data_IF_088527066701
#
_entry.id   IF_088527066701
#
_cell.length_a   1.000
_cell.length_b   1.000
_cell.length_c   1.000
_cell.angle_alpha   90.00
_cell.angle_beta   90.00
_cell.angle_gamma   90.00
#
_symmetry.space_group_name_H-M   'P 1'
#
loop_
_entity.id
_entity.type
_entity.pdbx_description
1 polymer ?
#
# COMPACT_ATOMS: atom_id res chain seq x y z
N UNK A 1 -26.38 -32.66 56.37
CA UNK A 1 -25.96 -34.01 55.09
C UNK A 1 -26.19 -33.04 53.94
N UNK A 2 -25.28 -33.07 52.53
CA UNK A 2 -25.07 -33.08 51.34
C UNK A 2 -25.89 -31.45 50.98
N UNK A 3 -24.77 -31.19 50.88
CA UNK A 3 -24.13 -30.36 49.69
C UNK A 3 -24.71 -30.75 48.79
N UNK A 4 -24.68 -29.96 47.63
CA UNK A 4 -24.12 -30.14 46.43
C UNK A 4 -24.53 -28.61 45.00
N UNK A 5 -23.85 -27.84 44.86
CA UNK A 5 -23.80 -26.94 43.85
C UNK A 5 -23.48 -27.44 42.76
N UNK A 6 -24.03 -27.59 41.54
CA UNK A 6 -23.63 -27.98 40.18
C UNK A 6 -22.88 -26.70 39.79
N UNK A 7 -21.63 -27.10 38.51
CA UNK A 7 -20.46 -26.47 38.65
C UNK A 7 -20.90 -25.16 37.28
N UNK A 8 -21.18 -23.77 37.07
CA UNK A 8 -20.30 -23.23 36.32
C UNK A 8 -19.18 -23.30 35.68
N UNK A 9 -18.94 -23.17 34.46
CA UNK A 9 -18.09 -23.09 33.86
C UNK A 9 -16.75 -24.25 33.46
N UNK A 10 -16.77 -24.86 32.43
CA UNK A 10 -16.25 -25.62 31.45
C UNK A 10 -16.45 -25.50 30.22
N UNK A 11 -17.53 -24.80 29.26
CA UNK A 11 -18.06 -24.35 28.00
C UNK A 11 -17.53 -23.61 27.78
N UNK A 12 -17.25 -22.13 28.42
CA UNK A 12 -17.09 -20.70 28.37
C UNK A 12 -15.41 -21.01 28.02
N UNK A 13 -14.88 -21.51 28.30
CA UNK A 13 -13.25 -21.63 28.28
C UNK A 13 -12.97 -21.45 26.72
N UNK A 14 -13.01 -22.66 26.14
CA UNK A 14 -12.79 -23.45 25.11
C UNK A 14 -13.33 -22.05 23.79
N UNK A 15 -14.55 -21.51 23.90
CA UNK A 15 -14.85 -20.73 23.29
C UNK A 15 -13.78 -19.02 23.15
N UNK A 16 -13.27 -18.93 24.37
CA UNK A 16 -12.60 -17.92 24.50
C UNK A 16 -11.74 -18.59 24.36
N UNK A 17 -10.73 -19.49 24.42
CA UNK A 17 -9.10 -19.57 23.78
C UNK A 17 -9.12 -20.02 22.06
N UNK A 18 -10.30 -20.38 21.66
CA UNK A 18 -10.53 -20.48 20.41
C UNK A 18 -10.37 -19.38 19.69
N UNK A 19 -11.29 -18.31 20.21
CA UNK A 19 -11.60 -16.74 19.52
C UNK A 19 -10.08 -16.11 19.96
N UNK A 20 -9.52 -16.22 21.20
CA UNK A 20 -8.80 -15.59 21.32
C UNK A 20 -7.31 -16.07 20.68
N UNK A 21 -7.14 -17.23 20.37
CA UNK A 21 -6.36 -17.68 19.32
C UNK A 21 -6.11 -17.18 17.79
N UNK A 22 -7.19 -17.54 17.44
CA UNK A 22 -7.82 -16.76 15.85
C UNK A 22 -7.59 -15.56 15.99
N UNK A 23 -7.55 -14.52 17.16
CA UNK A 23 -7.17 -12.89 17.16
C UNK A 23 -5.72 -12.51 16.89
N UNK A 24 -5.31 -13.67 17.82
CA UNK A 24 -3.72 -13.36 17.72
C UNK A 24 -3.30 -14.37 16.30
N UNK A 25 -3.66 -14.99 15.73
CA UNK A 25 -3.35 -15.78 13.98
C UNK A 25 -3.50 -14.74 13.00
N UNK A 26 -4.74 -13.62 13.23
CA UNK A 26 -5.17 -12.30 12.44
C UNK A 26 -4.27 -11.15 12.71
N UNK A 27 -4.15 -11.29 14.03
CA UNK A 27 -3.11 -9.77 14.64
C UNK A 27 -1.61 -10.17 13.49
N UNK A 28 -0.84 -11.42 13.63
CA UNK A 28 0.41 -11.67 12.91
C UNK A 28 0.26 -11.60 11.60
N UNK A 29 -0.58 -11.72 10.85
CA UNK A 29 -1.06 -11.55 9.42
C UNK A 29 -1.24 -9.80 9.18
N UNK A 30 -2.05 -9.00 10.17
CA UNK A 30 -1.51 -7.69 10.45
C UNK A 30 -0.50 -7.13 10.53
N UNK A 31 0.38 -7.90 11.33
CA UNK A 31 1.70 -7.30 11.58
C UNK A 31 2.67 -7.34 10.20
N UNK A 32 2.19 -8.77 9.86
CA UNK A 32 3.21 -8.58 8.54
C UNK A 32 2.69 -7.33 7.42
N UNK A 33 1.76 -7.66 7.49
CA UNK A 33 0.81 -6.54 5.85
C UNK A 33 1.51 -4.97 6.99
N UNK A 34 1.37 -4.89 8.10
CA UNK A 34 2.13 -3.45 8.31
C UNK A 34 3.95 -3.29 8.53
N UNK A 35 4.43 -4.56 8.36
CA UNK A 35 6.13 -3.99 8.49
C UNK A 35 5.87 -3.96 6.57
N UNK A 36 5.33 -4.71 5.36
CA UNK A 36 5.42 -4.84 4.17
C UNK A 36 5.05 -3.19 3.97
N UNK A 37 4.34 -2.64 4.28
CA UNK A 37 3.77 -0.98 4.41
C UNK A 37 4.89 -0.42 4.30
N UNK A 38 5.95 -0.30 5.75
CA UNK A 38 6.71 0.39 6.09
C UNK A 38 7.72 0.06 5.11
N UNK A 39 8.09 -0.87 4.69
CA UNK A 39 9.52 -1.55 3.42
C UNK A 39 8.92 -0.36 2.03
N UNK A 40 7.48 -0.78 1.79
CA UNK A 40 7.33 0.04 0.81
C UNK A 40 7.56 1.77 0.23
N UNK A 41 6.88 2.00 1.40
CA UNK A 41 6.77 3.68 2.06
C UNK A 41 8.33 4.19 2.20
N UNK A 42 9.36 2.99 2.78
CA UNK A 42 10.39 3.48 2.58
C UNK A 42 11.62 3.70 1.65
N UNK A 43 10.79 2.42 0.41
CA UNK A 43 11.69 2.17 -0.26
C UNK A 43 11.40 3.04 -1.32
N UNK A 44 9.76 3.52 -1.63
CA UNK A 44 9.55 4.41 -2.73
C UNK A 44 10.07 5.88 -2.29
N UNK A 45 10.28 6.57 -0.56
CA UNK A 45 11.10 7.78 -0.56
C UNK A 45 12.43 7.46 -1.16
N UNK A 46 13.10 6.60 -0.39
CA UNK A 46 14.72 6.38 -1.15
C UNK A 46 14.55 6.60 -2.26
N UNK A 47 13.73 5.73 -3.55
CA UNK A 47 13.64 5.65 -4.97
C UNK A 47 13.58 7.20 -5.35
N UNK A 48 12.65 7.91 -5.01
CA UNK A 48 12.97 9.12 -5.55
C UNK A 48 13.90 10.15 -4.88
N UNK A 49 14.45 9.40 -3.98
CA UNK A 49 15.61 10.20 -3.57
C UNK A 49 16.76 10.20 -4.08
N UNK A 50 17.20 8.90 -4.58
CA UNK A 50 18.15 8.31 -5.46
C UNK A 50 17.57 9.49 -7.01
N UNK A 51 16.39 9.58 -7.57
CA UNK A 51 16.07 10.27 -8.66
C UNK A 51 16.49 11.36 -8.65
N UNK A 52 16.48 12.57 -7.52
CA UNK A 52 15.77 13.71 -7.44
C UNK A 52 17.51 14.09 -6.86
N UNK A 53 18.09 13.30 -5.78
CA UNK A 53 19.49 13.63 -5.36
C UNK A 53 20.51 13.38 -5.64
N UNK A 54 20.10 12.36 -7.05
CA UNK A 54 21.39 11.76 -7.81
C UNK A 54 22.12 10.36 -6.79
N UNK A 55 21.39 10.40 -5.50
CA UNK A 55 22.21 9.40 -4.80
C UNK A 55 21.74 8.18 -4.84
N UNK A 56 22.66 7.53 -5.84
CA UNK A 56 22.75 5.97 -6.16
C UNK A 56 22.91 4.97 -5.19
N UNK A 57 23.42 5.10 -3.71
CA UNK A 57 23.64 4.53 -2.88
C UNK A 57 22.01 4.57 -2.17
N UNK A 58 20.80 5.08 -2.52
CA UNK A 58 19.64 4.99 -2.39
C UNK A 58 18.47 4.11 -3.04
N UNK A 59 19.34 4.15 -4.10
CA UNK A 59 18.80 2.59 -5.29
C UNK A 59 19.23 1.96 -5.34
N UNK A 60 20.74 1.82 -4.73
CA UNK A 60 20.94 0.43 -4.50
C UNK A 60 20.44 -0.24 -2.87
N UNK A 61 20.33 0.74 -2.03
CA UNK A 61 19.59 -0.01 -0.74
C UNK A 61 17.97 -0.74 -1.15
N UNK A 62 17.42 0.18 -2.04
CA UNK A 62 16.03 -0.15 -2.60
C UNK A 62 16.23 -1.91 -3.13
N UNK A 63 17.10 -1.70 -4.23
CA UNK A 63 17.42 -3.19 -4.75
C UNK A 63 17.97 -4.31 -3.47
N UNK A 64 18.56 -3.80 -2.79
CA UNK A 64 18.98 -5.19 -2.16
C UNK A 64 17.99 -5.56 -0.98
N UNK A 65 17.04 -4.59 -0.58
CA UNK A 65 15.94 -4.55 0.66
C UNK A 65 14.36 -5.24 -0.36
N UNK A 66 14.88 -4.89 -1.30
CA UNK A 66 13.17 -5.11 -2.36
C UNK A 66 12.60 -7.02 -1.69
N UNK A 67 14.02 -7.78 -2.21
CA UNK A 67 13.53 -9.66 -1.57
C UNK A 67 12.74 -9.49 -0.55
N UNK A 68 12.78 -8.47 0.76
CA UNK A 68 12.39 -8.73 1.96
C UNK A 68 10.52 -8.71 2.03
N UNK A 69 10.30 -7.81 1.05
CA UNK A 69 8.26 -7.47 0.74
C UNK A 69 8.57 -8.90 0.18
N UNK A 70 9.33 -9.20 -0.77
CA UNK A 70 8.95 -10.56 -1.50
C UNK A 70 8.63 -12.15 0.03
N UNK A 71 9.70 -11.80 0.78
CA UNK A 71 9.05 -12.33 1.89
C UNK A 71 8.69 -12.67 2.78
N UNK A 72 8.07 -11.46 2.75
CA UNK A 72 6.87 -10.88 3.73
C UNK A 72 5.36 -11.35 3.04
N UNK A 73 5.43 -11.23 1.28
CA UNK A 73 4.66 -11.53 0.91
C UNK A 73 4.19 -13.22 1.19
N UNK A 74 5.31 -14.13 1.21
CA UNK A 74 5.51 -15.48 0.91
C UNK A 74 5.11 -15.57 2.65
N UNK A 75 5.28 -14.85 4.15
CA UNK A 75 5.08 -15.71 5.16
C UNK A 75 3.49 -14.87 4.98
N UNK A 76 2.93 -13.94 4.91
CA UNK A 76 1.83 -13.55 4.55
C UNK A 76 0.83 -14.79 3.99
N UNK A 77 1.27 -15.49 3.15
CA UNK A 77 0.43 -16.07 1.99
C UNK A 77 0.20 -17.44 2.86
N UNK A 78 1.66 -18.03 3.94
CA UNK A 78 1.55 -18.85 4.60
C UNK A 78 0.63 -18.93 6.04
N UNK A 79 0.85 -17.74 6.53
CA UNK A 79 -0.12 -17.38 7.63
C UNK A 79 -1.69 -17.64 7.16
N UNK A 80 -1.97 -17.21 5.99
CA UNK A 80 -3.51 -17.38 5.64
C UNK A 80 -3.77 -18.52 5.43
N UNK A 81 -2.94 -19.27 4.81
CA UNK A 81 -3.06 -20.87 4.58
C UNK A 81 -3.15 -21.70 5.90
N UNK A 82 -2.20 -21.10 7.53
CA UNK A 82 -2.35 -21.42 8.36
C UNK A 82 -3.85 -21.35 9.14
N UNK A 83 -4.28 -20.24 8.86
CA UNK A 83 -5.54 -19.69 9.56
C UNK A 83 -6.83 -20.35 9.03
N UNK A 84 -6.90 -20.63 7.62
CA UNK A 84 -7.75 -21.40 7.05
C UNK A 84 -7.74 -22.86 7.26
N UNK A 85 -6.56 -23.21 7.04
CA UNK A 85 -6.67 -25.23 7.58
C UNK A 85 -6.74 -25.44 9.11
N UNK A 86 -6.65 -24.47 9.79
CA UNK A 86 -6.46 -24.88 11.16
C UNK A 86 -7.71 -24.71 11.94
N UNK A 87 -8.48 -23.69 11.63
CA UNK A 87 -9.71 -22.64 12.03
C UNK A 87 -10.95 -23.42 11.00
N UNK A 88 -11.12 -23.27 9.44
CA UNK A 88 -12.42 -23.26 9.23
C UNK A 88 -13.14 -22.15 9.07
N UNK A 89 -12.61 -21.05 9.00
CA UNK A 89 -13.68 -19.85 9.56
C UNK A 89 -14.39 -19.63 8.70
N UNK A 90 -15.66 -19.13 9.42
CA UNK A 90 -17.01 -19.41 9.25
C UNK A 90 -16.60 -17.80 8.00
N UNK A 91 -18.23 -17.31 7.20
CA UNK A 91 -18.20 -16.49 6.38
C UNK A 91 -17.45 -15.00 6.24
N UNK A 92 -17.66 -14.27 7.42
CA UNK A 92 -17.12 -13.08 8.20
C UNK A 92 -15.45 -13.46 8.27
N UNK A 93 -15.17 -15.03 9.21
CA UNK A 93 -13.55 -14.58 9.65
C UNK A 93 -13.36 -14.81 8.28
N UNK A 94 -13.57 -15.55 7.09
CA UNK A 94 -13.01 -15.87 5.91
C UNK A 94 -12.99 -14.97 4.99
N UNK A 95 -14.06 -13.90 4.70
CA UNK A 95 -13.88 -12.89 4.27
C UNK A 95 -12.28 -11.94 4.78
N UNK A 96 -12.20 -11.92 6.01
CA UNK A 96 -11.05 -10.93 6.61
C UNK A 96 -10.04 -11.24 6.26
N UNK A 97 -9.52 -13.24 6.15
CA UNK A 97 -8.50 -13.15 6.00
C UNK A 97 -8.37 -13.55 4.17
N UNK A 98 -9.39 -13.34 3.61
CA UNK A 98 -9.13 -13.20 1.85
C UNK A 98 -9.20 -11.84 1.54
N UNK A 99 -9.44 -10.77 2.70
CA UNK A 99 -9.39 -9.35 1.82
C UNK A 99 -7.81 -9.41 2.45
N UNK A 100 -6.97 -9.58 3.91
CA UNK A 100 -5.98 -9.34 3.87
C UNK A 100 -4.73 -10.08 3.12
N UNK A 101 -5.25 -11.31 2.37
CA UNK A 101 -4.40 -11.89 1.34
C UNK A 101 -4.22 -10.85 0.37
N UNK A 102 -5.11 -9.99 -0.03
CA UNK A 102 -5.57 -9.42 -1.24
C UNK A 102 -4.36 -8.45 -0.91
N UNK A 103 -4.75 -7.54 0.13
CA UNK A 103 -3.76 -6.51 0.63
C UNK A 103 -2.25 -7.04 0.57
N UNK A 104 -1.89 -8.17 1.15
CA UNK A 104 -0.56 -8.56 1.10
C UNK A 104 -0.11 -8.10 -0.12
N UNK A 105 -0.54 -8.71 -1.43
CA UNK A 105 -0.68 -8.66 -2.78
C UNK A 105 -0.34 -7.47 -3.41
N UNK A 106 -1.14 -6.56 -3.10
CA UNK A 106 -1.16 -5.10 -3.19
C UNK A 106 0.02 -4.42 -2.89
N UNK A 107 0.24 -4.95 -1.23
CA UNK A 107 1.64 -4.50 -1.10
C UNK A 107 3.16 -4.58 -1.62
N UNK A 108 2.85 -5.78 -1.93
CA UNK A 108 3.96 -6.32 -2.99
C UNK A 108 4.57 -5.65 -4.19
N UNK A 109 3.13 -5.75 -4.98
CA UNK A 109 3.37 -4.73 -6.18
C UNK A 109 3.25 -3.84 -5.97
N UNK A 110 3.30 -2.69 -4.81
CA UNK A 110 3.48 -1.40 -4.61
C UNK A 110 5.14 -1.57 -4.20
N UNK A 111 5.32 -2.49 -3.67
CA UNK A 111 7.28 -2.77 -3.27
C UNK A 111 7.76 -2.71 -4.63
N UNK A 112 7.12 -3.53 -5.46
CA UNK A 112 7.98 -3.80 -7.34
C UNK A 112 8.16 -2.14 -7.99
N UNK A 113 6.68 -1.42 -7.63
CA UNK A 113 6.73 -0.27 -8.42
C UNK A 113 8.02 0.61 -7.85
N UNK A 114 8.02 0.56 -6.42
CA UNK A 114 9.65 1.34 -5.71
C UNK A 114 10.61 0.70 -6.21
N UNK A 115 10.98 -0.29 -6.82
CA UNK A 115 12.07 -1.03 -7.35
C UNK A 115 12.04 -0.40 -8.60
N UNK A 116 11.32 -0.20 -9.52
CA UNK A 116 10.92 0.34 -10.88
C UNK A 116 11.93 1.85 -10.62
N UNK A 117 11.26 2.34 -9.80
CA UNK A 117 11.67 4.17 -9.75
C UNK A 117 13.25 4.05 -9.59
N UNK A 118 13.87 3.09 -8.85
CA UNK A 118 15.13 2.79 -8.21
C UNK A 118 15.81 2.69 -9.38
N UNK A 119 15.30 1.49 -10.24
CA UNK A 119 16.26 1.38 -11.34
C UNK A 119 16.08 2.19 -12.27
N UNK A 120 15.22 3.43 -12.74
CA UNK A 120 14.85 4.37 -14.02
C UNK A 120 15.90 5.44 -12.99
N UNK A 121 15.79 5.61 -11.74
CA UNK A 121 16.98 6.26 -11.44
C UNK A 121 18.00 6.03 -11.63
N UNK A 122 18.57 5.23 -11.70
CA UNK A 122 19.75 5.17 -11.59
C UNK A 122 20.86 4.97 -13.77
N UNK A 123 19.40 4.44 -14.16
CA UNK A 123 19.44 4.57 -15.65
C UNK A 123 19.75 5.44 -15.92
N UNK A 124 18.70 6.90 -15.25
CA UNK A 124 18.95 8.18 -15.66
C UNK A 124 20.41 9.19 -15.73
N UNK A 125 21.06 8.42 -14.21
CA UNK A 125 22.49 8.54 -14.42
C UNK A 125 23.30 7.83 -14.95
N UNK A 126 23.19 6.90 -15.57
CA UNK A 126 23.97 6.60 -16.76
C UNK A 126 24.07 7.57 -18.02
N UNK A 127 22.70 7.58 -18.36
CA UNK A 127 21.91 8.18 -19.78
C UNK A 127 22.67 9.79 -19.73
N UNK A 128 22.51 10.37 -18.28
CA UNK A 128 23.16 11.96 -17.80
C UNK A 128 24.49 11.97 -17.75
N UNK A 129 25.07 11.26 -17.10
CA UNK A 129 26.78 11.61 -16.83
C UNK A 129 26.30 12.25 -15.57
N UNK A 130 27.39 12.96 -15.29
CA UNK A 130 27.51 14.33 -14.33
C UNK A 130 26.53 15.11 -14.72
N UNK A 131 26.00 15.52 -16.02
CA UNK A 131 24.96 16.87 -16.05
C UNK A 131 23.85 16.59 -15.23
N UNK A 132 23.55 17.57 -14.25
CA UNK A 132 22.33 18.04 -14.02
C UNK A 132 20.87 17.77 -14.94
N UNK A 133 20.30 17.05 -14.93
CA UNK A 133 18.98 16.70 -15.62
C UNK A 133 17.58 17.17 -15.59
N UNK A 134 17.92 16.96 -13.70
CA UNK A 134 16.49 17.72 -13.07
C UNK A 134 16.31 19.44 -13.08
N UNK A 135 15.73 19.80 -13.54
CA UNK A 135 15.07 21.54 -13.07
C UNK A 135 14.86 21.19 -11.45
N UNK A 136 14.72 22.00 -11.14
CA UNK A 136 13.81 22.83 -9.55
C UNK A 136 12.54 22.37 -9.74
N UNK A 137 11.76 22.79 -11.15
CA UNK A 137 10.39 22.49 -10.62
C UNK A 137 10.21 21.00 -10.96
N UNK A 138 10.46 20.01 -12.21
CA UNK A 138 10.49 19.12 -11.90
C UNK A 138 10.69 18.03 -10.57
N UNK A 139 11.43 18.73 -10.29
CA UNK A 139 12.63 17.85 -8.64
C UNK A 139 11.13 17.98 -7.77
N UNK A 140 10.65 19.06 -7.59
CA UNK A 140 9.36 19.66 -6.49
C UNK A 140 8.47 18.52 -6.88
N UNK A 141 7.77 18.87 -8.25
CA UNK A 141 6.64 17.78 -8.16
C UNK A 141 7.31 16.39 -8.26
N UNK A 142 8.11 15.96 -8.64
CA UNK A 142 8.48 14.60 -8.39
C UNK A 142 8.22 14.36 -6.94
N UNK A 143 8.47 15.35 -5.69
CA UNK A 143 8.29 15.16 -4.51
C UNK A 143 6.96 15.22 -3.73
N UNK A 144 6.36 16.16 -4.63
CA UNK A 144 5.16 16.04 -4.50
C UNK A 144 3.87 14.44 -4.51
N UNK A 145 4.40 14.43 -5.77
CA UNK A 145 3.88 13.16 -6.36
C UNK A 145 4.68 11.86 -5.25
N UNK A 146 5.27 11.92 -5.23
CA UNK A 146 5.87 11.02 -3.65
C UNK A 146 5.14 11.49 -2.51
N UNK A 147 5.09 12.07 -2.53
CA UNK A 147 4.38 12.22 -0.69
C UNK A 147 3.10 12.60 -0.83
N UNK A 148 2.16 12.51 -2.24
CA UNK A 148 0.73 11.87 -2.28
C UNK A 148 0.73 10.51 -2.33
N UNK A 149 1.47 9.69 -2.86
CA UNK A 149 1.58 8.38 -3.16
C UNK A 149 1.94 7.78 -1.78
N UNK A 150 2.87 7.91 -1.14
CA UNK A 150 3.49 7.60 0.29
C UNK A 150 2.49 7.76 1.56
N UNK A 151 1.85 8.96 1.44
CA UNK A 151 0.81 9.26 2.24
C UNK A 151 -0.33 9.08 1.96
N UNK A 152 -1.32 8.81 0.70
CA UNK A 152 -2.52 7.20 0.49
C UNK A 152 -1.91 6.28 0.97
N UNK A 153 -0.72 5.23 0.76
CA UNK A 153 -0.35 4.01 0.83
C UNK A 153 -0.12 4.21 2.82
N UNK A 154 0.64 4.59 3.55
CA UNK A 154 0.96 4.92 4.90
C UNK A 154 -0.84 4.44 5.65
N UNK A 155 -1.86 5.51 4.95
CA UNK A 155 -3.12 5.63 5.92
C UNK A 155 -4.16 4.28 5.14
N UNK A 156 -3.31 3.85 4.11
CA UNK A 156 -4.05 2.30 4.20
C UNK A 156 -3.75 1.13 4.77
N UNK A 157 -2.45 1.19 4.77
CA UNK A 157 -2.23 0.15 5.53
C UNK A 157 -2.56 0.18 6.99
N UNK A 158 -2.41 1.73 7.93
CA UNK A 158 -3.27 2.05 8.66
C UNK A 158 -4.72 1.70 9.07
N UNK A 159 -5.30 1.77 7.59
CA UNK A 159 -6.82 1.45 8.11
C UNK A 159 -7.00 -0.15 7.97
N UNK A 160 -6.00 -1.05 7.51
CA UNK A 160 -6.15 -2.33 7.74
C UNK A 160 -6.30 -2.43 9.24
N UNK A 161 -5.54 -2.37 9.80
CA UNK A 161 -5.29 -2.46 11.62
C UNK A 161 -6.84 -2.48 12.04
N UNK A 162 -7.43 -1.86 12.21
CA UNK A 162 -9.11 -1.77 12.55
C UNK A 162 -10.56 -1.78 11.40
N UNK A 163 -9.79 -2.28 10.09
CA UNK A 163 -10.70 -2.18 9.17
C UNK A 163 -11.60 -0.49 9.04
N UNK A 164 -10.93 0.73 9.28
CA UNK A 164 -11.35 1.49 9.57
C UNK A 164 -11.79 2.60 7.96
N UNK A 165 -12.96 2.44 8.25
CA UNK A 165 -13.92 2.94 6.79
C UNK A 165 -13.63 4.47 6.78
N UNK A 166 -13.30 5.07 7.68
CA UNK A 166 -13.43 6.84 7.47
C UNK A 166 -12.23 7.11 6.80
N UNK A 167 -10.98 5.81 7.64
CA UNK A 167 -9.86 6.43 6.92
C UNK A 167 -9.37 5.94 5.52
N UNK A 168 -10.52 4.81 4.80
CA UNK A 168 -10.51 4.60 3.61
C UNK A 168 -10.96 5.61 2.96
N UNK A 169 -12.28 6.44 3.36
CA UNK A 169 -12.83 7.33 3.15
C UNK A 169 -11.91 8.70 2.68
N UNK A 170 -11.09 9.05 3.21
CA UNK A 170 -10.40 9.75 3.33
C UNK A 170 -9.01 9.44 2.29
N UNK A 171 -8.89 8.86 1.91
CA UNK A 171 -7.87 7.83 1.06
C UNK A 171 -8.33 8.04 -0.73
N UNK A 172 -9.76 7.93 -0.57
CA UNK A 172 -10.61 8.48 -1.68
C UNK A 172 -10.62 9.46 -2.48
N UNK A 173 -10.90 10.32 -1.29
CA UNK A 173 -10.94 12.04 -1.33
C UNK A 173 -9.16 12.60 -1.56
N UNK A 174 -8.44 11.98 -1.33
CA UNK A 174 -7.11 12.17 -1.56
C UNK A 174 -6.50 12.05 -3.41
N UNK A 175 -7.43 10.86 -3.48
CA UNK A 175 -7.19 10.71 -5.41
C UNK A 175 -6.90 11.62 -5.99
N UNK A 176 -7.74 12.86 -6.20
CA UNK A 176 -7.46 13.66 -7.03
C UNK A 176 -6.08 14.67 -7.00
N UNK A 177 -5.85 14.32 -5.48
CA UNK A 177 -4.04 14.99 -5.15
C UNK A 177 -2.71 14.37 -5.82
N UNK A 178 -3.40 12.96 -5.59
CA UNK A 178 -1.98 12.14 -6.70
C UNK A 178 -2.13 12.55 -8.11
N UNK A 179 -3.57 12.56 -8.73
CA UNK A 179 -4.13 12.60 -10.16
C UNK A 179 -3.10 14.48 -10.20
N UNK A 180 -3.58 15.03 -9.89
CA UNK A 180 -2.92 16.57 -10.36
C UNK A 180 -1.17 16.30 -10.04
N UNK A 181 -1.00 16.15 -8.85
CA UNK A 181 0.66 16.04 -8.78
C UNK A 181 1.18 15.12 -10.42
N UNK A 182 0.27 14.21 -10.69
CA UNK A 182 0.93 13.28 -11.55
C UNK A 182 0.77 13.70 -13.09
N UNK A 183 -0.19 15.05 -13.07
CA UNK A 183 -0.59 16.07 -14.58
C UNK A 183 0.21 16.52 -14.28
N UNK A 184 0.83 17.68 -13.58
CA UNK A 184 1.78 18.58 -13.15
C UNK A 184 3.38 17.86 -13.68
N UNK A 185 3.51 16.77 -13.49
CA UNK A 185 4.87 16.08 -13.59
C UNK A 185 4.96 15.81 -15.59
N UNK A 186 3.87 15.20 -15.96
CA UNK A 186 3.44 14.92 -17.12
C UNK A 186 3.33 16.61 -17.91
N UNK A 187 2.87 17.56 -17.70
CA UNK A 187 2.97 18.57 -18.33
C UNK A 187 4.46 19.78 -18.20
N UNK A 188 5.21 19.59 -16.95
CA UNK A 188 6.58 19.87 -17.19
C UNK A 188 7.88 18.97 -18.25
N UNK A 189 7.32 17.58 -18.73
CA UNK A 189 7.81 16.67 -19.12
C UNK A 189 7.30 17.46 -20.82
N UNK A 190 6.17 17.71 -20.88
CA UNK A 190 5.38 17.75 -22.25
C UNK A 190 5.27 18.78 -23.01
N UNK A 191 4.90 20.07 -22.33
CA UNK A 191 4.78 21.25 -22.47
C UNK A 191 5.63 22.28 -22.67
N UNK A 192 6.63 22.71 -23.63
CA UNK A 192 6.99 24.01 -23.52
C UNK A 192 9.04 23.95 -22.78
N UNK A 193 9.36 22.78 -22.71
CA UNK A 193 10.73 22.80 -21.75
C UNK A 193 11.33 21.08 -22.11
N UNK A 194 11.26 20.30 -22.82
CA UNK A 194 12.33 19.33 -23.01
C UNK A 194 13.73 19.74 -23.76
N UNK A 195 14.30 21.57 -23.20
CA UNK A 195 15.75 21.73 -23.49
C UNK A 195 16.91 20.77 -22.45
N UNK A 196 16.99 20.17 -23.48
CA UNK A 196 18.33 19.31 -22.41
C UNK A 196 18.21 18.19 -21.77
N UNK A 197 16.39 17.50 -22.05
CA UNK A 197 16.32 15.55 -22.05
C UNK A 197 16.39 15.58 -23.24
N UNK A 198 16.80 14.27 -23.34
CA UNK A 198 16.64 13.30 -24.21
C UNK A 198 15.23 12.33 -24.44
N UNK A 199 15.04 12.12 -25.26
CA UNK A 199 13.54 11.00 -25.48
C UNK A 199 14.05 9.89 -24.39
N UNK A 200 14.79 9.60 -24.52
CA UNK A 200 15.03 7.91 -23.66
C UNK A 200 14.89 8.54 -21.90
N UNK A 201 15.58 9.95 -21.42
CA UNK A 201 15.37 10.26 -20.12
C UNK A 201 14.42 10.92 -19.81
N UNK A 202 13.02 11.09 -20.65
CA UNK A 202 11.89 11.81 -20.83
C UNK A 202 10.70 10.46 -20.68
N UNK A 203 11.37 9.56 -21.09
CA UNK A 203 10.45 7.89 -20.49
C UNK A 203 10.59 7.45 -19.16
N UNK A 204 12.33 7.42 -19.34
CA UNK A 204 12.52 7.26 -17.72
C UNK A 204 12.18 7.63 -16.79
N UNK A 205 11.77 9.02 -16.23
CA UNK A 205 10.75 10.08 -15.80
C UNK A 205 9.71 9.76 -15.69
N UNK A 206 8.87 9.58 -17.15
CA UNK A 206 7.87 9.11 -17.02
C UNK A 206 7.29 7.93 -15.83
N UNK A 207 8.41 7.11 -17.07
CA UNK A 207 8.16 5.68 -15.83
C UNK A 207 8.06 5.84 -14.39
N UNK A 208 8.74 6.37 -13.72
CA UNK A 208 9.06 6.95 -12.42
C UNK A 208 7.80 7.84 -12.07
N UNK A 209 7.54 8.23 -12.60
CA UNK A 209 5.88 9.28 -12.45
C UNK A 209 4.66 7.96 -12.16
N UNK A 210 4.68 7.24 -13.46
CA UNK A 210 3.86 6.40 -13.54
C UNK A 210 3.82 4.94 -12.23
N UNK A 211 5.49 4.44 -11.93
CA UNK A 211 5.50 3.47 -11.05
C UNK A 211 4.84 4.50 -9.22
N UNK A 212 5.13 5.41 -9.21
CA UNK A 212 4.56 6.49 -8.28
C UNK A 212 2.85 6.15 -8.10
N UNK A 213 2.05 6.89 -9.30
CA UNK A 213 0.56 6.77 -9.30
C UNK A 213 0.14 4.96 -9.11
N UNK A 214 0.92 4.49 -9.71
CA UNK A 214 1.07 2.97 -9.33
C UNK A 214 0.91 2.74 -7.78
N UNK A 215 1.69 3.20 -7.25
CA UNK A 215 1.64 2.98 -5.60
C UNK A 215 0.74 3.63 -4.72
N UNK A 216 0.28 4.87 -5.33
CA UNK A 216 -1.11 5.15 -4.98
C UNK A 216 -2.77 4.64 -5.25
N UNK A 217 -2.35 4.11 -6.45
CA UNK A 217 -3.86 2.95 -6.98
C UNK A 217 -3.66 1.52 -6.19
N UNK A 218 -2.65 1.41 -5.74
CA UNK A 218 -2.72 0.10 -4.50
C UNK A 218 -3.09 0.56 -2.94
N UNK A 219 -2.79 1.89 -2.69
CA UNK A 219 -3.57 1.90 -1.31
C UNK A 219 -4.79 1.94 -1.89
N UNK A 220 -5.48 2.88 -2.76
CA UNK A 220 -6.56 2.53 -3.30
C UNK A 220 -7.56 1.06 -3.14
N UNK A 221 -7.30 -0.04 -3.97
CA UNK A 221 -7.49 -0.88 -3.61
C UNK A 221 -7.01 -1.45 -2.64
N UNK A 222 -6.36 -1.08 -1.82
CA UNK A 222 -6.18 -1.62 -0.02
C UNK A 222 -7.67 -1.09 0.71
N UNK A 223 -8.04 0.20 0.19
CA UNK A 223 -8.67 0.53 0.97
C UNK A 223 -10.00 0.13 1.00
N UNK A 224 -10.44 -0.10 -0.41
CA UNK A 224 -11.57 -0.85 -1.13
C UNK A 224 -11.27 -2.35 -0.43
N UNK A 225 -10.79 -3.47 0.31
CA UNK A 225 -10.84 -4.23 0.72
C UNK A 225 -10.79 -3.78 1.91
N UNK A 226 -10.42 -3.01 2.60
CA UNK A 226 -10.84 -2.59 4.22
C UNK A 226 -12.77 -2.67 4.35
N UNK A 227 -13.06 -1.25 3.32
CA UNK A 227 -14.52 -1.24 3.02
C UNK A 227 -15.17 -2.39 3.03
N UNK A 228 -15.01 -3.43 2.18
CA UNK A 228 -15.14 -4.53 1.88
C UNK A 228 -15.59 -5.94 2.87
N UNK A 229 -14.50 -5.48 3.85
CA UNK A 229 -14.29 -6.16 5.49
C UNK A 229 -15.43 -5.74 5.84
N UNK A 230 -15.69 -4.39 6.75
CA UNK A 230 -16.25 -3.51 7.16
C UNK A 230 -17.57 -3.47 7.38
N UNK A 231 -17.91 -3.29 5.87
CA UNK A 231 -19.27 -3.27 5.86
C UNK A 231 -19.96 -4.79 4.72
N UNK A 232 -19.31 -5.26 4.49
CA UNK A 232 -19.64 -6.72 3.77
C UNK A 232 -20.15 -6.56 2.22
N UNK A 233 -19.86 -5.21 1.65
CA UNK A 233 -20.13 -5.22 0.67
C UNK A 233 -19.08 -4.98 -0.71
N UNK A 234 -19.00 -5.66 -1.38
CA UNK A 234 -18.26 -5.06 -2.76
C UNK A 234 -18.37 -3.83 -3.43
N UNK A 235 -17.19 -2.88 -3.20
CA UNK A 235 -17.34 -1.65 -3.74
C UNK A 235 -16.41 -1.50 -5.29
N UNK A 236 -15.76 -2.32 -5.49
CA UNK A 236 -15.13 -2.98 -6.66
C UNK A 236 -15.78 -2.27 -7.52
N UNK A 237 -15.30 -1.30 -8.67
CA UNK A 237 -16.29 -0.94 -9.74
C UNK A 237 -17.32 -0.09 -9.66
N UNK A 238 -17.71 0.26 -8.65
CA UNK A 238 -18.74 1.57 -8.26
C UNK A 238 -17.64 2.65 -8.78
N UNK A 239 -18.37 3.72 -9.20
CA UNK A 239 -18.35 4.83 -9.45
C UNK A 239 -17.66 5.64 -8.56
N UNK A 240 -16.70 5.95 -7.97
CA UNK A 240 -16.09 6.63 -6.88
C UNK A 240 -16.29 8.20 -5.98
N UNK A 241 -17.48 9.10 -7.19
CA UNK A 241 -18.08 10.29 -6.26
C UNK A 241 -19.29 9.28 -5.85
N UNK A 242 -20.28 8.31 -6.28
CA UNK A 242 -21.63 7.81 -5.71
C UNK A 242 -20.67 7.63 -4.74
N UNK A 243 -19.80 6.40 -4.88
CA UNK A 243 -19.27 5.54 -3.44
C UNK A 243 -19.26 6.80 -2.24
N UNK A 244 -18.30 8.11 -2.17
CA UNK A 244 -18.04 8.74 -1.27
C UNK A 244 -19.10 9.13 -0.67
N UNK A 245 -20.05 9.57 -1.75
CA UNK A 245 -21.20 10.62 -1.07
C UNK A 245 -22.33 9.06 -0.20
N UNK A 246 -22.30 8.34 -0.96
CA UNK A 246 -23.05 7.06 -0.31
C UNK A 246 -22.09 6.89 1.30
N UNK A 247 -21.11 6.90 1.20
CA UNK A 247 -20.49 6.89 2.59
C UNK A 247 -20.89 8.36 3.61
N UNK A 248 -20.30 9.26 3.49
CA UNK A 248 -20.62 10.40 4.14
C UNK A 248 -22.07 10.33 4.23
N UNK A 249 -22.94 9.99 3.10
CA UNK A 249 -24.50 9.96 3.94
C UNK A 249 -24.87 8.45 4.90
N UNK A 250 -24.00 7.73 5.05
CA UNK A 250 -24.34 6.41 6.38
C UNK A 250 -23.18 7.41 7.92
N UNK A 251 -22.92 8.35 7.91
CA UNK A 251 -22.36 8.97 8.82
C UNK A 251 -21.10 8.49 9.13
N UNK A 252 -20.19 8.13 7.87
CA UNK A 252 -18.66 7.87 8.06
C UNK A 252 -17.89 9.31 7.43
#
# INVERSE_FOLDING_TARGET
MTDENPPRAASDLAGGHTVRRYDEELAKLRAIILEMGEHVVGQARSAVMALVDRDDSQAYRVLDREPQIDYLSLDADEEVFRVIARRQPTAVDLRIVLALSKIASDAERAGDKAKIVAEQALELKKLSGDSDYLRDDLRAALGRLEDAACSMFERSIRAVVNFDVALSLAIFEDEPRLSDASTEVRHLLGEDDQKGLSQRQVVCLLTCAHGLVRIGNHASNIAEQVIYVALGQDVRYRNREILIETLHHQGY
#
